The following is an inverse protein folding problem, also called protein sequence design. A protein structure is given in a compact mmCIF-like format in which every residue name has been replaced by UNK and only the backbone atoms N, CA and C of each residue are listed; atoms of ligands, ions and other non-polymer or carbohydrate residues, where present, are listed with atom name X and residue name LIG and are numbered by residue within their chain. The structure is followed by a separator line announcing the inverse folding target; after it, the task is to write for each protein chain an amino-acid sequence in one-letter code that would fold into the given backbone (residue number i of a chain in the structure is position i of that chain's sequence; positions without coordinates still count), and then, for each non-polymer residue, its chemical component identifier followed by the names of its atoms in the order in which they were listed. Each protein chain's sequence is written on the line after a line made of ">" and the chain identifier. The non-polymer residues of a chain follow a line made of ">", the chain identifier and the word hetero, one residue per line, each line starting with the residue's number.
data_IF_321400156133
#
_entry.id   IF_321400156133
#
_cell.length_a   1.000
_cell.length_b   1.000
_cell.length_c   1.000
_cell.angle_alpha   90.00
_cell.angle_beta   90.00
_cell.angle_gamma   90.00
#
_symmetry.space_group_name_H-M   'P 1'
#
loop_
_entity.id
_entity.type
_entity.pdbx_description
1 polymer ?
#
# COMPACT_ATOMS: atom_id res chain seq x y z
N UNK A 1 60.40 -43.17 24.98
CA UNK A 1 60.98 -42.14 23.64
C UNK A 1 60.47 -42.82 22.39
N UNK A 2 60.62 -41.96 21.53
CA UNK A 2 60.83 -42.02 20.01
C UNK A 2 59.90 -43.48 19.28
N UNK A 3 58.77 -42.74 19.11
CA UNK A 3 58.22 -43.09 17.34
C UNK A 3 58.24 -42.18 16.20
N UNK A 4 58.13 -42.64 15.31
CA UNK A 4 59.00 -41.43 14.42
C UNK A 4 57.90 -40.50 13.73
N UNK A 5 58.06 -39.84 12.68
CA UNK A 5 57.42 -38.80 11.37
C UNK A 5 57.19 -39.65 9.78
N UNK A 6 56.32 -39.03 9.70
CA UNK A 6 55.58 -38.93 8.41
C UNK A 6 54.34 -38.05 7.97
N UNK A 7 54.51 -37.61 6.40
CA UNK A 7 55.61 -36.49 5.81
C UNK A 7 54.36 -36.37 4.50
N UNK A 8 54.59 -34.70 3.87
CA UNK A 8 53.70 -34.62 2.66
C UNK A 8 51.91 -34.11 2.60
N UNK A 9 52.38 -33.32 2.39
CA UNK A 9 51.41 -32.22 1.68
C UNK A 9 50.21 -32.48 0.24
N UNK A 10 49.75 -31.04 0.24
CA UNK A 10 48.56 -31.43 -0.10
C UNK A 10 47.83 -29.47 -0.44
N UNK A 11 48.64 -28.74 -1.27
CA UNK A 11 48.18 -27.42 -1.59
C UNK A 11 47.36 -28.06 -2.98
N UNK A 12 46.33 -27.13 -3.13
CA UNK A 12 45.89 -27.53 -4.61
C UNK A 12 44.48 -28.37 -4.79
N UNK A 13 43.60 -26.86 -4.48
CA UNK A 13 42.18 -27.48 -5.59
C UNK A 13 41.40 -25.63 -5.72
N UNK A 14 41.88 -25.53 -6.53
CA UNK A 14 41.36 -24.04 -7.46
C UNK A 14 40.23 -24.41 -7.91
N UNK A 15 38.98 -23.96 -7.97
CA UNK A 15 38.20 -23.53 -9.14
C UNK A 15 36.71 -24.70 -9.11
N UNK A 16 35.58 -24.29 -8.24
CA UNK A 16 34.48 -24.20 -9.09
C UNK A 16 34.05 -23.28 -9.54
N UNK A 17 33.59 -22.57 -10.63
CA UNK A 17 32.93 -21.37 -10.85
C UNK A 17 31.30 -21.14 -10.29
N UNK A 18 30.87 -19.98 -10.09
CA UNK A 18 29.82 -19.73 -10.20
C UNK A 18 29.09 -20.20 -11.33
N UNK A 19 27.92 -20.64 -10.87
CA UNK A 19 26.69 -20.99 -11.68
C UNK A 19 25.55 -20.47 -10.86
N UNK A 20 25.55 -20.13 -9.84
CA UNK A 20 24.29 -19.68 -8.87
C UNK A 20 23.43 -18.33 -9.05
N UNK A 21 24.36 -17.69 -9.59
CA UNK A 21 23.73 -16.09 -10.18
C UNK A 21 22.96 -16.22 -11.44
N UNK A 22 23.15 -17.32 -12.00
CA UNK A 22 21.83 -16.70 -13.28
C UNK A 22 20.41 -17.57 -12.88
N UNK A 23 19.86 -17.80 -11.55
CA UNK A 23 17.87 -17.70 -10.88
C UNK A 23 17.70 -16.76 -9.98
N UNK A 24 18.62 -15.61 -9.98
CA UNK A 24 17.90 -14.17 -9.53
C UNK A 24 17.19 -13.29 -10.31
N UNK A 25 17.39 -13.26 -11.39
CA UNK A 25 16.73 -12.63 -12.63
C UNK A 25 15.00 -13.53 -12.75
N UNK A 26 14.56 -13.01 -11.62
CA UNK A 26 13.40 -13.04 -11.41
C UNK A 26 12.62 -11.69 -12.04
N UNK A 27 11.99 -12.08 -13.24
CA UNK A 27 11.64 -10.64 -14.09
C UNK A 27 10.44 -10.14 -12.83
N UNK A 28 11.33 -8.92 -12.62
CA UNK A 28 10.36 -7.55 -12.04
C UNK A 28 9.66 -6.85 -13.57
N UNK A 29 8.53 -7.76 -13.61
CA UNK A 29 7.82 -7.40 -14.82
C UNK A 29 7.55 -5.75 -14.58
N UNK A 30 8.12 -4.94 -15.22
CA UNK A 30 7.77 -3.47 -14.87
C UNK A 30 6.23 -3.20 -14.72
N UNK A 31 5.90 -3.15 -14.24
CA UNK A 31 4.19 -2.80 -13.99
C UNK A 31 4.26 -1.52 -14.66
N UNK A 32 3.25 -2.00 -15.56
CA UNK A 32 3.44 -0.51 -16.64
C UNK A 32 2.01 0.09 -16.41
N UNK A 33 2.51 1.44 -16.14
CA UNK A 33 1.19 2.04 -15.21
C UNK A 33 0.78 2.77 -16.86
N UNK A 34 -1.16 2.58 -16.57
CA UNK A 34 -2.00 2.93 -17.50
C UNK A 34 -1.43 3.88 -18.49
N UNK A 35 -1.40 4.48 -19.45
CA UNK A 35 -1.04 5.49 -20.60
C UNK A 35 -2.35 6.79 -20.29
N UNK A 36 -3.34 6.39 -19.44
CA UNK A 36 -4.62 7.02 -19.43
C UNK A 36 -4.52 7.85 -17.92
N UNK A 37 -5.68 8.66 -17.55
CA UNK A 37 -5.91 9.11 -16.56
C UNK A 37 -6.64 8.01 -15.69
N UNK A 38 -5.59 7.75 -14.56
CA UNK A 38 -6.31 6.83 -13.39
C UNK A 38 -7.73 7.60 -12.85
N UNK A 39 -8.59 6.59 -13.05
CA UNK A 39 -10.11 7.13 -11.78
C UNK A 39 -10.53 6.73 -10.67
N UNK A 40 -9.96 5.66 -10.61
CA UNK A 40 -10.13 4.39 -9.59
C UNK A 40 -9.41 3.44 -9.44
N UNK A 41 -9.22 2.99 -8.25
CA UNK A 41 -8.03 1.84 -7.92
C UNK A 41 -8.50 1.27 -6.80
N UNK A 42 -8.46 -0.28 -7.39
CA UNK A 42 -8.75 -1.24 -5.62
C UNK A 42 -7.53 -1.90 -5.78
N UNK A 43 -7.01 -2.59 -4.44
CA UNK A 43 -5.90 -3.48 -4.06
C UNK A 43 -6.20 -4.18 -2.43
N UNK A 44 -6.83 -5.29 -3.10
CA UNK A 44 -7.32 -6.44 -1.82
C UNK A 44 -7.37 -7.88 -1.78
N UNK A 45 -6.86 -8.57 -1.05
CA UNK A 45 -6.92 -9.95 -1.33
C UNK A 45 -6.16 -10.45 -2.25
N UNK A 46 -4.74 -10.15 -2.75
CA UNK A 46 -3.60 -10.02 -3.47
C UNK A 46 -4.62 -10.39 -4.64
N UNK A 47 -5.58 -9.23 -5.07
CA UNK A 47 -6.29 -8.43 -6.18
C UNK A 47 -6.11 -7.01 -6.47
N UNK A 48 -5.31 -6.68 -7.87
CA UNK A 48 -5.20 -5.25 -8.15
C UNK A 48 -6.11 -4.80 -9.66
N UNK A 49 -7.09 -3.98 -8.88
CA UNK A 49 -7.99 -3.82 -10.24
C UNK A 49 -7.45 -2.40 -9.91
N UNK A 50 -7.92 -1.42 -11.17
CA UNK A 50 -7.39 -0.23 -12.34
C UNK A 50 -8.45 0.24 -13.09
N UNK A 51 -9.24 1.34 -13.09
CA UNK A 51 -10.29 1.99 -14.02
C UNK A 51 -9.52 3.35 -14.49
N UNK A 52 -9.11 3.46 -15.82
CA UNK A 52 -8.64 4.27 -15.86
C UNK A 52 -9.24 5.08 -17.49
N UNK A 53 -9.14 6.25 -17.72
CA UNK A 53 -10.17 7.16 -18.54
C UNK A 53 -8.73 7.25 -19.96
N UNK A 54 -8.90 6.85 -21.08
CA UNK A 54 -7.79 7.15 -22.42
C UNK A 54 -8.56 7.51 -23.31
N UNK A 55 -8.10 8.48 -24.42
CA UNK A 55 -9.32 9.53 -25.18
C UNK A 55 -10.93 9.25 -24.47
N UNK A 56 -11.72 8.76 -24.75
CA UNK A 56 -13.55 8.98 -24.40
C UNK A 56 -13.71 7.58 -24.09
N UNK A 57 -13.10 6.70 -23.44
CA UNK A 57 -13.31 5.26 -23.33
C UNK A 57 -12.25 5.23 -21.60
N UNK A 58 -13.36 4.65 -20.49
CA UNK A 58 -13.10 4.08 -19.52
C UNK A 58 -12.48 2.62 -19.89
N UNK A 59 -11.18 2.28 -19.34
CA UNK A 59 -10.77 1.03 -19.53
C UNK A 59 -10.70 0.30 -17.94
N UNK A 60 -11.15 -1.04 -17.56
CA UNK A 60 -10.38 -1.73 -16.33
C UNK A 60 -9.85 -2.41 -17.03
N UNK A 61 -8.32 -2.48 -15.88
CA UNK A 61 -7.17 -3.39 -16.01
C UNK A 61 -7.23 -4.32 -14.66
N UNK A 62 -7.16 -5.63 -14.79
CA UNK A 62 -6.68 -6.25 -13.46
C UNK A 62 -5.30 -6.28 -13.83
N UNK A 63 -4.22 -5.73 -13.35
CA UNK A 63 -3.13 -6.24 -12.92
C UNK A 63 -2.30 -6.99 -12.90
N UNK A 64 -2.67 -7.64 -12.12
CA UNK A 64 -2.15 -9.51 -11.57
C UNK A 64 -2.25 -9.97 -13.07
N UNK A 65 -3.33 -9.81 -13.65
CA UNK A 65 -3.89 -10.98 -14.51
C UNK A 65 -3.35 -10.07 -15.84
N UNK A 66 -2.86 -8.76 -16.07
CA UNK A 66 -2.46 -8.13 -17.43
C UNK A 66 -3.66 -7.85 -18.58
N UNK A 67 -4.70 -7.81 -17.77
CA UNK A 67 -6.32 -8.12 -18.68
C UNK A 67 -6.73 -6.89 -18.62
N UNK A 68 -7.11 -6.39 -19.94
CA UNK A 68 -8.01 -4.58 -20.18
C UNK A 68 -9.26 -5.10 -20.90
N UNK A 69 -9.87 -4.34 -20.45
CA UNK A 69 -11.28 -4.32 -20.95
C UNK A 69 -12.24 -3.03 -20.75
N UNK A 70 -12.59 -2.75 -22.06
CA UNK A 70 -13.55 -1.75 -22.55
C UNK A 70 -14.34 -1.52 -21.71
N UNK A 71 -14.79 -0.36 -20.95
CA UNK A 71 -16.24 -0.86 -19.83
C UNK A 71 -17.39 0.10 -20.86
N UNK A 72 -16.84 1.37 -21.12
CA UNK A 72 -18.00 2.50 -21.42
C UNK A 72 -17.00 3.92 -22.13
N UNK A 73 -17.96 4.26 -23.30
CA UNK A 73 -17.40 5.59 -23.59
C UNK A 73 -18.18 6.83 -22.26
N UNK A 74 -17.24 7.76 -22.74
CA UNK A 74 -17.37 8.95 -21.00
C UNK A 74 -17.21 10.20 -22.26
N UNK A 75 -17.96 11.27 -21.53
CA UNK A 75 -18.23 12.22 -21.88
C UNK A 75 -17.66 13.37 -20.84
N UNK A 76 -16.87 14.50 -20.99
CA UNK A 76 -16.44 15.67 -19.78
C UNK A 76 -15.08 15.49 -19.37
N UNK A 77 -14.75 15.83 -18.53
CA UNK A 77 -13.31 15.53 -17.83
C UNK A 77 -13.16 14.78 -16.77
N UNK A 78 -12.14 14.47 -16.15
CA UNK A 78 -11.86 13.62 -15.41
C UNK A 78 -10.81 13.87 -14.28
N UNK A 79 -11.04 13.81 -12.53
CA UNK A 79 -10.10 14.20 -11.89
C UNK A 79 -9.58 13.18 -11.83
N UNK A 80 -8.32 12.94 -11.70
CA UNK A 80 -7.49 11.65 -11.08
C UNK A 80 -7.71 11.58 -9.59
N UNK A 81 -7.33 10.22 -9.53
CA UNK A 81 -7.65 9.62 -8.29
C UNK A 81 -6.39 10.62 -7.47
N UNK A 82 -7.24 10.15 -6.29
CA UNK A 82 -6.52 10.69 -5.03
C UNK A 82 -5.21 9.93 -4.91
N UNK A 83 -4.26 10.15 -4.46
CA UNK A 83 -2.77 10.06 -3.90
C UNK A 83 -2.29 10.29 -2.60
N UNK A 84 -2.08 9.32 -1.95
CA UNK A 84 -0.99 9.54 -0.91
C UNK A 84 0.29 10.54 -1.25
N UNK A 85 0.92 11.13 -0.71
CA UNK A 85 2.40 11.60 -0.87
C UNK A 85 3.12 10.88 0.05
N UNK A 86 4.84 10.70 -0.45
CA UNK A 86 5.29 9.72 0.57
C UNK A 86 5.86 11.71 2.12
N UNK A 87 5.65 10.50 2.58
CA UNK A 87 5.86 11.22 4.03
C UNK A 87 6.80 10.45 5.27
N UNK A 88 7.00 11.18 5.88
CA UNK A 88 8.08 9.97 7.12
C UNK A 88 7.06 10.14 7.83
N UNK A 89 7.37 8.49 8.48
CA UNK A 89 6.46 8.19 9.98
C UNK A 89 7.10 9.33 11.02
N UNK A 90 5.99 9.59 11.93
CA UNK A 90 6.31 10.23 13.34
C UNK A 90 6.40 9.33 14.36
N UNK A 91 7.48 9.51 14.85
CA UNK A 91 7.99 8.22 16.30
C UNK A 91 7.59 8.35 17.95
N UNK A 92 7.05 10.12 17.85
CA UNK A 92 6.54 10.34 19.09
C UNK A 92 4.99 10.67 18.89
N UNK A 93 4.05 9.61 19.20
CA UNK A 93 2.90 9.83 19.40
C UNK A 93 2.34 9.36 20.39
N UNK A 94 0.84 9.58 20.68
CA UNK A 94 -0.29 8.58 21.69
C UNK A 94 -1.43 7.62 21.14
N UNK A 95 -1.32 6.88 22.10
CA UNK A 95 -2.61 5.50 21.58
C UNK A 95 -3.96 6.54 21.92
N UNK A 96 -5.10 6.17 20.98
CA UNK A 96 -6.53 6.36 21.47
C UNK A 96 -6.74 5.70 22.55
N UNK A 97 -7.64 6.23 23.66
CA UNK A 97 -7.88 5.44 24.94
C UNK A 97 -8.01 4.05 24.75
N UNK A 98 -7.73 3.03 25.19
CA UNK A 98 -8.62 1.90 25.07
C UNK A 98 -8.15 1.19 23.71
N UNK A 99 -7.39 1.35 22.99
CA UNK A 99 -6.94 0.49 21.44
C UNK A 99 -5.72 0.85 21.45
N UNK A 100 -4.92 0.14 20.35
CA UNK A 100 -3.82 0.16 19.71
C UNK A 100 -3.47 0.79 19.12
N UNK A 101 -4.51 2.09 18.26
CA UNK A 101 -4.44 2.53 17.27
C UNK A 101 -3.91 4.00 17.63
N UNK A 102 -3.01 4.67 16.89
CA UNK A 102 -2.19 6.43 17.08
C UNK A 102 -3.31 6.93 16.59
N UNK A 103 -3.45 8.13 18.02
CA UNK A 103 -4.02 9.27 17.88
C UNK A 103 -3.76 10.41 17.22
N UNK A 104 -4.62 10.38 16.04
CA UNK A 104 -3.94 11.41 14.52
C UNK A 104 -3.69 12.58 15.47
N UNK A 105 -4.49 12.93 16.42
CA UNK A 105 -4.26 14.71 16.90
C UNK A 105 -2.45 14.73 17.77
N UNK A 106 -2.19 13.51 18.16
CA UNK A 106 -0.93 13.29 19.04
C UNK A 106 0.25 13.37 18.31
N UNK A 107 0.33 13.31 16.54
CA UNK A 107 1.44 13.86 16.01
C UNK A 107 1.34 15.26 15.58
N UNK A 108 1.35 16.04 15.89
CA UNK A 108 1.38 17.96 16.14
C UNK A 108 1.73 18.04 14.62
N UNK A 109 1.26 17.10 13.67
CA UNK A 109 1.23 17.93 12.30
C UNK A 109 0.35 19.27 11.87
N UNK A 110 -0.77 19.47 12.60
CA UNK A 110 -1.91 20.26 12.56
C UNK A 110 -2.84 19.22 12.07
N UNK A 111 -3.19 18.11 12.82
CA UNK A 111 -4.25 17.17 12.36
C UNK A 111 -5.20 17.21 13.69
N UNK A 112 -6.24 18.29 13.48
CA UNK A 112 -6.97 18.55 14.76
C UNK A 112 -8.66 17.43 15.09
N UNK A 113 -9.19 17.19 15.82
CA UNK A 113 -9.86 16.68 15.86
C UNK A 113 -11.42 17.78 15.68
N UNK A 114 -12.86 17.33 14.61
CA UNK A 114 -13.61 18.07 14.12
C UNK A 114 -14.69 17.32 14.51
N UNK A 115 -15.58 16.40 14.45
CA UNK A 115 -16.50 15.64 14.72
C UNK A 115 -16.20 14.22 15.02
N UNK A 116 -17.03 13.19 15.89
CA UNK A 116 -16.52 11.64 16.38
C UNK A 116 -15.56 10.90 14.96
N UNK A 117 -14.99 10.65 14.81
CA UNK A 117 -13.64 9.98 14.23
C UNK A 117 -13.39 10.33 12.67
N UNK A 118 -13.46 11.67 13.20
CA UNK A 118 -13.09 13.15 11.86
C UNK A 118 -12.30 14.20 12.46
N UNK A 119 -10.98 14.17 11.48
CA UNK A 119 -9.84 15.11 12.19
C UNK A 119 -9.88 16.04 10.64
N UNK A 120 -9.68 16.94 11.12
CA UNK A 120 -9.32 18.43 10.02
C UNK A 120 -7.95 18.05 9.51
N UNK A 121 -7.36 17.54 8.65
CA UNK A 121 -6.65 17.20 8.22
C UNK A 121 -6.01 17.60 6.74
N UNK A 122 -4.58 18.26 5.98
CA UNK A 122 -4.13 17.82 4.62
C UNK A 122 -4.01 16.61 4.00
N UNK A 123 -3.85 16.39 2.97
CA UNK A 123 -3.52 14.94 2.53
C UNK A 123 -2.21 14.85 2.83
N UNK A 124 -1.51 15.52 2.99
CA UNK A 124 0.32 15.25 3.04
C UNK A 124 -0.30 15.09 4.66
N UNK A 125 -0.95 15.50 5.77
CA UNK A 125 -0.56 14.93 7.16
C UNK A 125 -1.05 13.81 6.95
N UNK A 126 -2.18 13.71 6.68
CA UNK A 126 -2.80 11.98 6.17
C UNK A 126 -1.96 10.86 5.33
N UNK A 127 -1.18 11.20 5.02
CA UNK A 127 -0.38 10.37 4.44
C UNK A 127 0.68 10.15 5.78
N UNK A 128 1.05 11.28 5.99
CA UNK A 128 2.42 10.95 7.35
C UNK A 128 1.58 10.15 8.35
N UNK A 129 0.54 10.30 8.56
CA UNK A 129 -0.29 9.42 9.49
C UNK A 129 -0.45 7.75 9.03
N UNK A 130 -0.42 7.97 8.06
CA UNK A 130 -0.72 6.42 7.77
C UNK A 130 0.55 5.69 7.47
N UNK A 131 1.36 6.76 7.04
CA UNK A 131 2.79 6.07 7.01
C UNK A 131 3.63 5.64 8.66
N UNK A 132 2.71 6.38 9.54
CA UNK A 132 3.13 6.32 11.27
C UNK A 132 2.41 4.69 11.54
N UNK A 133 0.98 4.95 11.24
CA UNK A 133 0.07 3.16 11.39
C UNK A 133 1.54 2.19 10.95
N UNK A 134 1.93 2.66 9.56
CA UNK A 134 2.66 1.28 9.07
C UNK A 134 3.81 0.96 9.86
N UNK A 135 4.84 2.19 9.76
CA UNK A 135 5.58 1.40 11.15
C UNK A 135 5.70 1.49 12.51
N UNK A 136 4.44 1.32 13.52
CA UNK A 136 3.71 1.04 14.20
C UNK A 136 3.04 0.04 14.11
N UNK A 137 3.23 -0.94 12.87
CA UNK A 137 3.33 -2.24 12.43
C UNK A 137 1.67 -2.58 11.85
N UNK A 138 0.85 -1.71 11.62
CA UNK A 138 -0.13 -1.53 10.74
C UNK A 138 -0.07 -2.19 9.47
N UNK A 139 -0.25 -3.61 9.21
CA UNK A 139 -0.38 -4.02 8.00
C UNK A 139 -1.41 -3.44 6.58
N UNK A 140 -1.49 -2.51 5.37
CA UNK A 140 -2.59 -2.51 4.75
C UNK A 140 -2.77 -3.43 4.22
N UNK A 141 -4.01 -4.23 4.64
CA UNK A 141 -4.89 -5.27 4.01
C UNK A 141 -6.02 -5.16 2.44
N UNK A 142 -6.04 -3.70 2.06
CA UNK A 142 -7.50 -3.19 1.61
C UNK A 142 -7.12 -1.75 1.36
N UNK A 143 -6.62 -1.16 0.12
CA UNK A 143 -6.93 0.44 -0.35
C UNK A 143 -7.79 0.36 -1.31
N UNK A 144 -8.47 1.39 -1.44
CA UNK A 144 -9.75 2.01 -2.36
C UNK A 144 -9.44 3.40 -2.57
N UNK A 145 -9.51 3.49 -3.60
CA UNK A 145 -9.38 5.30 -3.91
C UNK A 145 -9.93 5.71 -5.08
N UNK A 146 -10.46 6.97 -5.04
CA UNK A 146 -11.23 7.18 -5.92
C UNK A 146 -10.67 9.17 -5.94
N UNK A 147 -11.29 10.08 -7.19
CA UNK A 147 -10.55 11.24 -6.81
C UNK A 147 -10.70 11.97 -5.70
N UNK A 148 -11.82 11.63 -5.09
CA UNK A 148 -12.58 12.39 -3.58
C UNK A 148 -12.18 11.82 -2.66
N UNK A 149 -11.58 10.53 -2.43
CA UNK A 149 -11.05 10.02 -0.93
C UNK A 149 -10.29 8.63 -1.88
N UNK A 150 -9.35 8.25 -0.51
CA UNK A 150 -8.48 7.09 0.06
C UNK A 150 -9.21 6.52 0.86
N UNK A 151 -9.54 5.42 0.56
CA UNK A 151 -10.20 4.33 2.04
C UNK A 151 -9.25 3.07 2.34
N UNK A 152 -8.17 2.71 3.36
CA UNK A 152 -7.33 2.20 3.86
C UNK A 152 -8.01 1.04 5.02
N UNK A 153 -7.83 -0.07 5.09
CA UNK A 153 -7.85 -1.47 5.64
C UNK A 153 -7.05 -1.43 6.28
N UNK A 154 -6.25 -1.84 7.34
CA UNK A 154 -5.37 -1.71 8.27
C UNK A 154 -5.43 -2.61 9.68
N UNK A 155 -4.79 -3.37 9.24
CA UNK A 155 -4.43 -5.24 10.59
C UNK A 155 -3.60 -4.66 11.48
N UNK A 156 -3.55 -4.71 12.66
CA UNK A 156 -2.83 -5.10 13.63
C UNK A 156 -3.26 -6.56 14.55
N UNK A 157 -2.07 -7.35 15.25
CA UNK A 157 -2.98 -8.71 15.93
C UNK A 157 -4.26 -8.91 16.09
N UNK A 158 -5.19 -9.05 14.72
CA UNK A 158 -6.07 -9.10 14.46
C UNK A 158 -7.27 -8.01 15.02
N UNK A 159 -6.69 -7.00 15.23
CA UNK A 159 -7.63 -5.85 15.21
C UNK A 159 -7.82 -5.08 13.76
N UNK A 160 -9.28 -4.97 13.43
CA UNK A 160 -9.03 -3.85 12.10
C UNK A 160 -9.63 -2.48 12.47
N UNK A 161 -8.71 -1.48 11.61
CA UNK A 161 -8.92 -0.39 11.38
C UNK A 161 -9.28 0.31 9.85
N UNK A 162 -9.72 1.14 9.92
CA UNK A 162 -10.25 1.88 8.82
C UNK A 162 -10.38 3.54 8.67
N UNK A 163 -9.18 3.50 7.62
CA UNK A 163 -8.70 4.81 7.92
C UNK A 163 -9.33 6.19 6.15
N UNK A 164 -9.86 6.95 5.87
CA UNK A 164 -10.51 7.39 4.94
C UNK A 164 -9.90 8.55 4.89
N UNK A 165 -8.88 9.17 3.64
CA UNK A 165 -8.56 10.13 3.81
C UNK A 165 -9.61 11.02 2.27
N UNK A 166 -9.85 12.22 3.21
CA UNK A 166 -10.19 13.40 2.12
C UNK A 166 -9.51 14.48 1.82
N UNK A 167 -9.90 15.44 0.98
CA UNK A 167 -9.26 16.66 0.60
C UNK A 167 -8.89 17.51 1.71
N UNK A 168 -9.41 17.57 2.55
CA UNK A 168 -8.98 18.55 3.74
C UNK A 168 -9.45 18.01 5.16
N UNK A 169 -9.99 16.40 5.12
CA UNK A 169 -10.07 16.06 6.45
C UNK A 169 -9.54 14.17 6.36
N UNK A 170 -9.21 14.02 7.73
CA UNK A 170 -9.31 12.20 7.72
C UNK A 170 -10.43 11.52 7.96
N UNK A 171 -10.87 10.23 8.22
CA UNK A 171 -11.66 9.34 9.25
C UNK A 171 -10.68 8.23 9.77
N UNK A 172 -11.05 8.23 10.44
CA UNK A 172 -9.92 7.42 11.50
C UNK A 172 -10.95 6.27 12.64
N UNK A 173 -11.52 5.06 11.77
CA UNK A 173 -12.44 4.29 12.38
C UNK A 173 -11.43 3.27 13.51
N UNK A 174 -11.96 2.25 14.42
CA UNK A 174 -10.85 1.36 15.00
C UNK A 174 -12.16 0.29 15.04
N UNK A 175 -11.73 -0.99 15.35
CA UNK A 175 -12.28 -2.20 15.77
C UNK A 175 -13.88 -2.37 14.99
N UNK A 176 -13.69 -2.15 13.80
CA UNK A 176 -14.49 -2.22 12.55
C UNK A 176 -14.58 -3.99 12.58
N UNK A 177 -15.88 -3.77 12.20
CA UNK A 177 -16.36 -5.55 11.58
C UNK A 177 -16.73 -5.58 10.34
N UNK A 178 -16.98 -6.93 9.78
CA UNK A 178 -17.17 -6.85 8.15
C UNK A 178 -15.91 -7.65 7.42
N UNK A 179 -16.73 -7.89 6.65
CA UNK A 179 -15.75 -8.11 5.11
C UNK A 179 -15.26 -6.98 4.57
N UNK A 180 -14.06 -7.00 3.89
CA UNK A 180 -13.29 -6.28 2.67
C UNK A 180 -14.31 -6.26 1.45
N UNK A 181 -14.51 -4.74 1.29
CA UNK A 181 -15.13 -4.82 -0.02
C UNK A 181 -14.93 -5.52 -1.39
N UNK A 182 -15.46 -5.94 -2.31
CA UNK A 182 -15.07 -6.85 -3.64
C UNK A 182 -14.24 -5.35 -4.37
N UNK A 183 -13.10 -5.80 -4.34
CA UNK A 183 -12.24 -4.69 -5.27
C UNK A 183 -12.61 -4.51 -6.72
N UNK A 184 -13.01 -5.81 -7.27
CA UNK A 184 -13.92 -5.85 -8.80
C UNK A 184 -15.25 -4.28 -8.67
N UNK A 185 -16.26 -5.11 -7.64
CA UNK A 185 -17.23 -4.81 -7.68
C UNK A 185 -17.04 -2.32 -7.81
N UNK A 186 -16.02 -2.47 -6.46
CA UNK A 186 -15.63 -1.05 -5.89
C UNK A 186 -15.62 -0.14 -7.32
N UNK A 187 -14.67 -0.66 -8.23
CA UNK A 187 -13.67 -0.08 -9.45
C UNK A 187 -15.11 0.07 -10.20
N UNK A 188 -15.60 -0.95 -10.54
CA UNK A 188 -17.04 -0.86 -11.34
C UNK A 188 -17.88 0.14 -11.44
N UNK A 189 -18.78 0.63 -10.32
CA UNK A 189 -19.82 1.47 -9.21
C UNK A 189 -19.50 2.63 -10.09
#
# INVERSE_FOLDING_TARGET
>A
MKKPAVVVIGILLLLIPLPIYLFAQQNTAAQQQPEGIVVREAIAGGSHYIVYAYDDTLYLKHTNQNTTTPLRKVTGQFDPILKTFSSNAVTDFAYLPGTSLIDPASLRLGISPSIPYTYDSTIENSSAYLETLRQDGWRTIGLYSTPKYIDTYLEKKATLARVIILKNSIKVFHDIQGRLPDPEQFVRE
#
